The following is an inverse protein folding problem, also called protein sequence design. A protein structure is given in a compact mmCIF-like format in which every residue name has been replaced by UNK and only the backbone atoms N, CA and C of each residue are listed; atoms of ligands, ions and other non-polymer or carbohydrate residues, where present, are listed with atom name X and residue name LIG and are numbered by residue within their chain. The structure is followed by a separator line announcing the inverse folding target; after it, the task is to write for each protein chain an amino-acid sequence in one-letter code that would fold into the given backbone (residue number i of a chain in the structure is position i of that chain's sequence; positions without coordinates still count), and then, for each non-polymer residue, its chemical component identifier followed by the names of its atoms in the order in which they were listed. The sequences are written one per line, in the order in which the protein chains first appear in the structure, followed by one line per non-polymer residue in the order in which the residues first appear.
data_IF_100020000348
#
_entry.id   IF_100020000348
#
_cell.length_a   1.000
_cell.length_b   1.000
_cell.length_c   1.000
_cell.angle_alpha   90.00
_cell.angle_beta   90.00
_cell.angle_gamma   90.00
#
_symmetry.space_group_name_H-M   'P 1'
#
loop_
_entity.id
_entity.type
_entity.pdbx_description
1 polymer ?
#
# COMPACT_ATOMS: atom_id res chain seq x y z
N UNK A 1 8.31 7.51 1.51
CA UNK A 1 7.48 6.51 0.47
C UNK A 1 8.13 5.44 -0.32
N UNK A 2 8.06 4.23 -0.51
CA UNK A 2 8.29 3.29 -1.81
C UNK A 2 7.44 2.73 -2.71
N UNK A 3 7.28 2.94 -3.66
CA UNK A 3 7.02 1.99 -4.90
C UNK A 3 7.38 1.60 -6.22
N UNK A 4 7.07 1.22 -6.83
CA UNK A 4 7.70 0.50 -8.30
C UNK A 4 7.13 1.22 -9.75
N UNK A 5 6.31 2.90 -8.95
CA UNK A 5 6.42 3.52 -10.33
C UNK A 5 4.76 3.67 -10.25
N UNK A 6 4.08 4.43 -10.95
CA UNK A 6 2.96 5.11 -11.04
C UNK A 6 2.53 4.89 -12.70
N UNK A 7 3.01 3.91 -13.26
CA UNK A 7 2.17 3.66 -14.59
C UNK A 7 1.60 2.34 -14.54
N UNK A 8 0.81 2.00 -15.39
CA UNK A 8 0.33 0.52 -15.38
C UNK A 8 1.08 -0.27 -16.62
N UNK A 9 1.84 -1.19 -16.20
CA UNK A 9 3.09 -2.27 -16.65
C UNK A 9 3.50 -3.81 -16.13
N UNK A 10 3.85 -4.06 -17.16
CA UNK A 10 4.31 -5.12 -16.39
C UNK A 10 5.07 -5.50 -14.91
N UNK A 11 5.49 -4.67 -14.93
CA UNK A 11 6.47 -4.70 -13.12
C UNK A 11 6.86 -6.06 -12.46
N UNK A 12 7.63 -6.61 -13.90
CA UNK A 12 8.53 -8.16 -14.17
C UNK A 12 9.67 -7.87 -13.26
N UNK A 13 10.59 -6.89 -13.31
CA UNK A 13 11.77 -6.27 -13.23
C UNK A 13 11.78 -6.13 -12.02
N UNK A 14 11.07 -5.59 -11.24
CA UNK A 14 10.96 -4.84 -10.24
C UNK A 14 11.63 -5.07 -9.02
N UNK A 15 12.68 -4.59 -8.13
CA UNK A 15 13.00 -4.93 -6.93
C UNK A 15 12.32 -5.58 -5.50
N UNK A 16 12.45 -7.00 -5.67
CA UNK A 16 11.26 -7.23 -4.16
C UNK A 16 11.41 -6.77 -3.14
N UNK A 17 10.23 -6.44 -2.27
CA UNK A 17 9.89 -5.88 -1.16
C UNK A 17 11.43 -6.44 -0.06
N UNK A 18 11.60 -7.52 -0.14
CA UNK A 18 12.58 -8.03 0.37
C UNK A 18 13.27 -8.03 0.41
N UNK A 19 14.06 -7.70 -0.58
CA UNK A 19 15.43 -6.90 -1.07
C UNK A 19 15.93 -5.78 -0.22
N UNK A 20 15.02 -4.97 -0.34
CA UNK A 20 15.10 -3.71 0.39
C UNK A 20 13.99 -3.38 1.63
N UNK A 21 13.55 -4.48 2.42
CA UNK A 21 12.98 -4.23 3.88
C UNK A 21 13.94 -3.61 4.60
N UNK A 22 14.96 -4.68 5.07
CA UNK A 22 15.84 -3.56 6.02
C UNK A 22 16.29 -2.50 5.47
N UNK A 23 16.62 -2.42 4.51
CA UNK A 23 16.87 -0.26 4.22
C UNK A 23 15.73 0.43 4.78
N UNK A 24 14.24 -0.11 4.52
CA UNK A 24 13.19 0.96 4.51
C UNK A 24 12.97 0.91 5.68
N UNK A 25 12.86 -0.07 6.66
CA UNK A 25 12.86 -0.54 8.29
C UNK A 25 14.56 0.46 8.93
N UNK A 26 15.36 0.44 8.43
CA UNK A 26 16.22 1.74 8.65
C UNK A 26 15.98 3.35 9.16
N UNK A 27 15.42 3.66 7.84
CA UNK A 27 15.15 4.76 7.77
C UNK A 27 14.65 5.33 8.95
N UNK A 28 15.19 7.25 8.69
CA UNK A 28 14.81 7.68 10.32
C UNK A 28 12.82 8.42 10.30
N UNK A 29 12.11 7.42 9.13
CA UNK A 29 10.66 8.65 9.38
C UNK A 29 10.03 7.68 10.01
N UNK A 30 9.29 7.93 10.56
CA UNK A 30 7.97 6.93 11.49
C UNK A 30 7.19 6.63 10.56
N UNK A 31 6.40 7.55 9.77
CA UNK A 31 5.71 6.42 9.01
C UNK A 31 5.95 6.61 7.57
N UNK A 32 6.11 5.07 6.84
CA UNK A 32 5.85 4.24 6.06
C UNK A 32 5.40 3.87 5.24
N UNK A 33 5.22 4.90 4.13
CA UNK A 33 3.75 4.55 2.72
C UNK A 33 4.57 3.69 1.83
N UNK A 34 4.33 2.30 1.54
CA UNK A 34 4.38 0.95 0.60
C UNK A 34 3.47 1.02 -0.39
N UNK A 35 3.97 0.33 -1.46
CA UNK A 35 2.85 -0.48 -2.63
C UNK A 35 2.50 -1.43 -2.04
N UNK A 36 1.48 -1.90 -2.37
CA UNK A 36 0.84 -3.61 -2.11
C UNK A 36 -0.38 -3.69 -2.23
N UNK A 37 -1.05 -3.03 -3.07
CA UNK A 37 -2.72 -3.30 -3.60
C UNK A 37 -2.25 -3.66 -5.23
N UNK A 38 -1.58 -3.16 -6.00
CA UNK A 38 -1.26 -3.71 -7.41
C UNK A 38 -0.90 -5.20 -7.52
N UNK A 39 -1.43 -6.13 -8.38
CA UNK A 39 -1.45 -7.69 -8.39
C UNK A 39 0.40 -8.56 -8.85
N UNK A 40 1.16 -6.95 -8.85
CA UNK A 40 2.66 -7.68 -8.90
C UNK A 40 3.29 -8.09 -7.58
N UNK A 41 2.90 -6.73 -6.51
CA UNK A 41 3.02 -6.55 -5.11
C UNK A 41 2.34 -7.06 -4.26
N UNK A 42 0.93 -7.46 -4.35
CA UNK A 42 0.23 -7.58 -3.62
C UNK A 42 0.42 -8.80 -2.22
N UNK A 43 0.86 -9.39 -3.06
CA UNK A 43 1.36 -10.87 -2.19
C UNK A 43 2.75 -10.58 -1.14
N UNK A 44 3.87 -9.20 -1.54
CA UNK A 44 4.61 -9.60 0.05
C UNK A 44 3.96 -8.55 0.57
N UNK A 45 2.93 -8.54 1.50
CA UNK A 45 2.67 -8.35 3.18
C UNK A 45 2.89 -9.53 3.53
N UNK A 46 3.47 -10.79 2.92
CA UNK A 46 4.03 -11.74 3.81
C UNK A 46 5.46 -11.82 3.96
N UNK A 47 5.95 -11.07 3.66
CA UNK A 47 7.43 -10.53 3.60
C UNK A 47 7.30 -9.42 5.54
N UNK A 48 6.66 -8.60 5.56
CA UNK A 48 6.32 -7.84 6.88
C UNK A 48 5.96 -8.66 7.48
N UNK A 49 4.88 -9.81 7.52
CA UNK A 49 4.71 -10.80 8.37
C UNK A 49 6.20 -11.24 9.08
N UNK A 50 6.44 -12.10 8.18
CA UNK A 50 7.92 -12.94 7.87
C UNK A 50 8.99 -12.23 8.91
N UNK A 51 8.75 -11.43 8.34
CA UNK A 51 9.84 -10.35 8.74
C UNK A 51 9.50 -9.12 10.32
N UNK A 52 8.49 -9.43 10.45
CA UNK A 52 7.95 -8.84 12.11
C UNK A 52 8.76 -8.62 12.56
N UNK A 53 9.68 -9.00 13.23
CA UNK A 53 10.92 -8.60 14.37
C UNK A 53 11.78 -7.89 13.48
N UNK A 54 11.73 -7.53 12.69
CA UNK A 54 12.70 -6.21 12.30
C UNK A 54 12.21 -5.27 12.04
N UNK A 55 10.37 -4.70 12.47
CA UNK A 55 9.92 -4.09 12.37
C UNK A 55 10.05 -2.76 13.66
N UNK A 56 11.11 -2.12 13.64
CA UNK A 56 11.03 -0.90 14.77
C UNK A 56 9.62 -0.86 15.13
N UNK A 57 9.51 -0.44 16.97
CA UNK A 57 8.03 -0.52 17.38
C UNK A 57 8.22 0.99 17.41
N UNK A 58 8.60 1.70 16.60
CA UNK A 58 8.17 3.10 16.38
C UNK A 58 7.40 3.32 15.03
N UNK A 59 7.72 2.67 14.12
CA UNK A 59 7.58 2.65 13.12
C UNK A 59 6.06 2.77 12.89
N UNK A 60 5.03 3.20 11.92
CA UNK A 60 3.87 3.28 11.76
C UNK A 60 3.67 3.30 9.99
N UNK A 61 3.07 1.75 9.76
CA UNK A 61 3.06 1.12 8.81
C UNK A 61 1.80 1.66 7.68
N UNK A 62 2.58 2.27 6.27
CA UNK A 62 1.12 2.42 5.26
C UNK A 62 0.77 1.90 4.27
N UNK A 63 0.68 0.79 4.65
CA UNK A 63 0.71 0.28 3.25
C UNK A 63 -0.67 0.33 1.90
N UNK A 64 -0.54 0.44 1.25
CA UNK A 64 -1.19 1.08 0.05
C UNK A 64 -2.24 -0.25 -0.47
N UNK A 65 -3.84 -0.41 -0.05
CA UNK A 65 -4.55 -0.75 0.18
C UNK A 65 -5.65 -0.52 -1.34
N UNK A 66 -5.48 0.56 -1.97
CA UNK A 66 -5.99 0.92 -3.53
C UNK A 66 -4.63 0.85 -4.60
N UNK A 67 -4.58 0.25 -6.10
CA UNK A 67 -4.10 0.35 -7.13
C UNK A 67 -4.38 1.47 -7.28
N UNK A 68 -3.32 2.44 -7.70
CA UNK A 68 -3.45 3.44 -8.44
C UNK A 68 -2.96 3.78 -10.21
N UNK A 69 -2.25 2.28 -10.26
CA UNK A 69 -1.67 1.99 -11.99
C UNK A 69 -3.00 1.70 -12.76
N UNK A 70 -4.22 1.43 -12.17
CA UNK A 70 -5.47 0.55 -12.87
C UNK A 70 -6.47 1.99 -12.38
N UNK A 71 -7.96 0.90 -13.32
CA UNK A 71 -9.24 1.87 -13.11
C UNK A 71 -9.96 1.41 -12.36
N UNK A 72 -9.66 -0.19 -11.59
CA UNK A 72 -10.66 -0.74 -10.99
C UNK A 72 -10.79 -0.29 -9.61
N UNK A 73 -11.88 0.43 -9.23
CA UNK A 73 -12.32 0.27 -7.69
C UNK A 73 -12.62 -0.67 -6.99
N UNK A 74 -11.29 -0.70 -5.98
CA UNK A 74 -11.27 -2.02 -4.82
C UNK A 74 -13.15 -1.82 -4.28
N UNK A 75 -13.12 -3.18 -3.62
CA UNK A 75 -14.16 -3.38 -3.04
C UNK A 75 -13.67 -3.21 -1.57
N UNK A 76 -14.81 -2.49 -0.94
CA UNK A 76 -14.06 -2.38 0.50
C UNK A 76 -14.07 -3.72 1.75
N UNK A 77 -14.38 -4.54 1.18
CA UNK A 77 -14.17 -5.59 2.25
C UNK A 77 -12.73 -6.26 1.54
N UNK A 78 -12.19 -6.14 0.41
CA UNK A 78 -10.96 -6.23 -0.26
C UNK A 78 -10.21 -5.42 0.92
N UNK A 79 -10.41 -4.27 1.15
CA UNK A 79 -9.20 -3.16 1.57
C UNK A 79 -9.48 -3.37 2.94
N UNK A 80 -10.39 -3.64 3.85
CA UNK A 80 -10.49 -4.52 4.90
C UNK A 80 -9.42 -5.22 5.70
N UNK A 81 -9.87 -6.23 4.28
CA UNK A 81 -9.02 -7.58 4.66
C UNK A 81 -7.37 -7.40 4.41
N UNK A 82 -6.88 -5.94 3.41
CA UNK A 82 -5.51 -6.03 3.00
C UNK A 82 -5.17 -4.94 4.50
N UNK A 83 -6.00 -3.88 4.84
CA UNK A 83 -5.52 -3.48 6.50
C UNK A 83 -5.55 -4.29 7.60
N UNK A 84 -6.24 -5.56 7.94
CA UNK A 84 -6.24 -6.25 8.78
C UNK A 84 -5.02 -7.40 8.38
N UNK A 85 -4.25 -7.38 7.45
CA UNK A 85 -3.27 -8.08 7.30
C UNK A 85 -2.26 -7.82 7.78
N UNK A 86 -2.06 -5.98 7.67
CA UNK A 86 -0.65 -5.40 8.58
C UNK A 86 -0.83 -5.35 10.63
N UNK A 87 -2.60 -4.98 10.19
CA UNK A 87 -2.97 -4.83 11.69
C UNK A 87 -2.83 -5.53 12.65
N UNK A 88 -2.54 -7.25 12.04
CA UNK A 88 -2.50 -8.43 12.97
C UNK A 88 -0.96 -8.69 12.67
N UNK A 89 -0.32 -7.90 12.10
CA UNK A 89 1.41 -8.05 12.04
C UNK A 89 1.72 -7.09 13.41
N UNK A 90 1.35 -6.04 13.46
CA UNK A 90 2.39 -4.53 14.21
C UNK A 90 1.27 -4.28 15.32
N UNK A 91 -0.16 -4.74 14.68
CA UNK A 91 -1.19 -3.74 15.85
C UNK A 91 -1.96 -2.66 14.94
N UNK A 92 -3.36 -2.71 15.30
CA UNK A 92 -4.36 -1.83 14.72
C UNK A 92 -3.86 0.00 14.95
N UNK A 93 -2.68 0.47 16.42
CA UNK A 93 -2.56 1.58 16.42
C UNK A 93 -1.69 2.11 15.61
N UNK A 94 -1.07 0.92 14.65
CA UNK A 94 0.34 1.06 13.89
C UNK A 94 0.41 1.05 12.76
N UNK A 95 -1.25 0.88 12.57
CA UNK A 95 -1.62 0.82 10.42
C UNK A 95 -2.03 2.33 10.38
N UNK A 96 -2.10 2.98 9.18
CA UNK A 96 -2.84 3.83 8.22
C UNK A 96 -3.15 3.24 7.06
N UNK A 97 -3.80 3.06 6.58
CA UNK A 97 -4.63 2.65 4.95
C UNK A 97 -4.10 4.08 4.42
N UNK A 98 -2.93 3.43 3.35
CA UNK A 98 -2.90 3.85 2.19
C UNK A 98 -3.21 3.96 0.54
N UNK A 99 -2.78 5.19 -0.20
CA UNK A 99 -2.97 4.48 -2.01
C UNK A 99 -1.46 3.58 -2.07
N UNK A 100 -1.05 2.57 -3.56
CA UNK A 100 0.34 2.56 -3.44
C UNK A 100 0.90 3.83 -4.23
N UNK A 101 0.04 4.43 -5.05
CA UNK A 101 1.52 6.00 -4.69
C UNK A 101 0.30 7.06 -4.90
N UNK A 102 0.80 7.91 -5.61
CA UNK A 102 -0.36 9.32 -6.13
C UNK A 102 -1.17 8.68 -7.40
N UNK A 103 -2.13 9.35 -7.53
CA UNK A 103 -3.26 9.40 -8.77
C UNK A 103 -2.44 10.22 -9.76
N UNK A 104 -1.57 11.37 -9.69
CA UNK A 104 -0.99 11.82 -11.11
C UNK A 104 0.06 11.07 -11.17
N UNK A 105 -0.24 10.49 -12.38
CA UNK A 105 0.67 9.86 -13.20
C UNK A 105 1.53 10.52 -14.10
N UNK A 106 2.43 11.05 -13.90
CA UNK A 106 3.61 12.61 -14.63
C UNK A 106 2.45 13.41 -14.66
N UNK A 107 2.93 14.68 -15.02
CA UNK A 107 2.68 15.80 -15.43
C UNK A 107 1.73 16.08 -16.76
N UNK A 108 0.31 15.57 -16.91
CA UNK A 108 -1.19 15.48 -17.75
C UNK A 108 -1.06 14.40 -18.22
N UNK A 109 -0.71 13.13 -17.83
CA UNK A 109 -0.67 11.54 -18.56
C UNK A 109 -1.64 10.84 -17.03
N UNK A 110 -2.67 11.26 -16.73
CA UNK A 110 -3.23 10.43 -16.21
C UNK A 110 -3.28 8.79 -15.96
N UNK A 111 -2.79 7.70 -15.24
CA UNK A 111 -3.82 6.23 -15.60
C UNK A 111 -4.92 5.94 -15.08
N UNK A 112 -5.68 7.16 -13.92
CA UNK A 112 -6.62 7.07 -13.56
C UNK A 112 -7.44 8.41 -13.21
N UNK A 113 -8.53 7.86 -13.45
CA UNK A 113 -9.59 9.20 -14.15
C UNK A 113 -9.55 9.63 -12.71
N UNK A 114 -9.90 11.37 -12.94
CA UNK A 114 -10.11 11.32 -11.13
C UNK A 114 -11.53 11.29 -10.38
N UNK A 115 -12.37 11.18 -10.88
CA UNK A 115 -13.86 10.66 -10.23
C UNK A 115 -13.27 9.13 -9.96
N UNK A 116 -12.43 8.23 -10.90
CA UNK A 116 -12.26 7.26 -9.98
C UNK A 116 -11.29 7.20 -9.22
N UNK A 117 -10.56 8.36 -9.28
CA UNK A 117 -9.50 8.32 -8.12
C UNK A 117 -10.31 8.79 -6.86
N UNK A 118 -11.34 9.69 -6.48
CA UNK A 118 -12.56 9.48 -6.07
C UNK A 118 -12.95 8.55 -4.99
N UNK A 119 -13.60 7.94 -6.18
CA UNK A 119 -14.37 6.66 -5.78
C UNK A 119 -13.20 5.63 -5.28
N UNK A 120 -12.15 5.63 -5.57
CA UNK A 120 -11.06 4.61 -4.48
C UNK A 120 -10.71 5.24 -3.26
N UNK A 121 -10.93 6.71 -2.67
CA UNK A 121 -10.42 7.28 -2.14
C UNK A 121 -11.82 6.53 -1.04
N UNK A 122 -12.92 6.83 -1.75
CA UNK A 122 -14.07 6.26 -0.92
C UNK A 122 -14.32 4.88 -0.45
N UNK A 123 -13.91 4.04 -1.09
CA UNK A 123 -13.94 2.82 -0.95
C UNK A 123 -12.75 2.21 -0.05
N UNK A 124 -11.76 2.97 0.22
CA UNK A 124 -10.55 2.79 1.14
C UNK A 124 -11.21 2.83 2.71
N UNK A 125 -12.27 4.68 2.79
CA UNK A 125 -12.75 4.83 3.90
C UNK A 125 -13.78 4.52 4.24
N UNK A 126 -14.52 3.59 3.02
CA UNK A 126 -15.31 2.45 3.54
C UNK A 126 -14.49 0.94 4.21
N UNK A 127 -14.26 0.59 3.35
CA UNK A 127 -13.23 -0.34 3.85
C UNK A 127 -12.56 -0.06 5.74
N UNK A 128 -11.57 0.65 5.23
CA UNK A 128 -11.83 1.09 6.92
C UNK A 128 -12.28 0.82 7.66
N UNK A 129 -13.54 1.62 7.40
CA UNK A 129 -15.01 1.60 8.77
C UNK A 129 -15.13 0.41 9.35
N UNK A 130 -15.21 -0.35 8.26
CA UNK A 130 -15.91 -2.10 8.61
C UNK A 130 -14.49 -2.60 9.58
N UNK A 131 -13.65 -2.16 10.25
CA UNK A 131 -12.33 -2.32 10.88
C UNK A 131 -12.75 -1.51 12.30
N UNK A 132 -13.74 -0.29 12.32
CA UNK A 132 -13.57 0.23 13.40
C UNK A 132 -14.76 -0.17 14.69
#
# INVERSE_FOLDING_TARGET
HICWGNYEGPHCCDIPMNTVFSTLMSTKAQHLLFETSNPRHAHEWTVFRDRKSEIPDNKILIPGVVDTTTNFVEHPELVAQRIERFCDIVGRDRVISGSDCGFGTFAGFGAVDPDIAYAKLTAMTEGAALLS
#
